data_IF_882697829960
#
_entry.id   IF_882697829960
#
_cell.length_a   1.000
_cell.length_b   1.000
_cell.length_c   1.000
_cell.angle_alpha   90.00
_cell.angle_beta   90.00
_cell.angle_gamma   90.00
#
_symmetry.space_group_name_H-M   'P 1'
#
loop_
_entity.id
_entity.type
_entity.pdbx_description
1 polymer ?
#
# COMPACT_ATOMS: atom_id res chain seq x y z
N UNK A 1 -6.45 -0.18 -14.75
CA UNK A 1 -7.03 1.14 -14.79
C UNK A 1 -6.57 2.01 -14.73
N UNK A 2 -5.95 2.44 -12.92
CA UNK A 2 -5.61 3.47 -13.03
C UNK A 2 -3.74 3.67 -12.63
N UNK A 3 -3.46 2.94 -13.75
CA UNK A 3 -1.96 3.53 -13.61
C UNK A 3 -1.00 2.63 -12.68
N UNK A 4 -1.25 1.97 -11.72
CA UNK A 4 -0.63 1.58 -10.65
C UNK A 4 -0.44 -0.15 -10.90
N UNK A 5 0.74 -1.00 -11.62
CA UNK A 5 0.75 -1.63 -11.51
C UNK A 5 0.88 -2.85 -10.57
N UNK A 6 0.46 -3.87 -10.03
CA UNK A 6 0.20 -4.18 -8.85
C UNK A 6 0.60 -6.07 -9.18
N UNK A 7 1.52 -6.20 -8.36
CA UNK A 7 2.39 -7.60 -8.40
C UNK A 7 1.65 -8.61 -7.58
N UNK A 8 1.14 -8.10 -6.37
CA UNK A 8 -0.01 -9.16 -5.57
C UNK A 8 -0.54 -8.76 -4.40
N UNK A 9 -1.86 -9.60 -3.80
CA UNK A 9 -2.03 -8.70 -2.60
C UNK A 9 -2.59 -10.27 -1.62
N UNK A 10 -2.49 -9.68 -0.49
CA UNK A 10 -2.85 -10.76 0.72
C UNK A 10 -3.53 -10.07 1.91
N UNK A 11 -4.15 -10.87 2.95
CA UNK A 11 -4.29 -10.56 3.95
C UNK A 11 -3.18 -10.80 4.51
N UNK A 12 -3.08 -9.59 5.49
CA UNK A 12 -2.01 -9.61 6.39
C UNK A 12 -1.72 -10.58 8.16
N UNK A 13 -0.96 -10.21 8.44
CA UNK A 13 -0.87 -11.12 10.05
C UNK A 13 -1.81 -10.62 11.13
N UNK A 14 -2.03 -9.49 11.38
CA UNK A 14 -3.03 -8.88 12.38
C UNK A 14 -4.69 -9.08 12.20
N UNK A 15 -5.10 -9.35 13.60
CA UNK A 15 -6.51 -9.39 13.32
C UNK A 15 -7.26 -8.00 12.94
N UNK A 16 -8.38 -8.08 12.65
CA UNK A 16 -9.05 -6.44 12.46
C UNK A 16 -9.00 -6.49 10.99
N UNK A 17 -8.64 -6.96 9.81
CA UNK A 17 -8.44 -6.69 8.57
C UNK A 17 -7.58 -6.11 8.00
N UNK A 18 -6.36 -6.24 8.72
CA UNK A 18 -5.08 -5.52 7.92
C UNK A 18 -4.93 -6.31 6.64
N UNK A 19 -4.55 -6.01 5.54
CA UNK A 19 -4.60 -6.40 4.40
C UNK A 19 -3.56 -5.64 3.68
N UNK A 20 -2.57 -6.36 2.61
CA UNK A 20 -1.27 -5.91 1.76
C UNK A 20 -1.78 -5.65 -0.08
N UNK A 21 -0.86 -4.92 -0.40
CA UNK A 21 -1.05 -5.00 -2.20
C UNK A 21 -0.33 -4.61 -2.32
N UNK A 22 0.89 -5.19 -3.30
CA UNK A 22 2.31 -4.62 -3.97
C UNK A 22 1.96 -4.32 -4.41
N UNK A 23 2.73 -3.37 -5.26
CA UNK A 23 2.99 -2.53 -6.41
C UNK A 23 4.76 -2.76 -7.22
N UNK A 24 4.56 -3.09 -8.39
CA UNK A 24 5.51 -2.86 -8.99
C UNK A 24 6.19 -1.49 -8.98
N UNK A 25 7.87 -2.24 -8.80
CA UNK A 25 8.51 -0.55 -8.70
C UNK A 25 8.76 0.32 -10.07
N UNK A 26 9.16 1.51 -9.67
CA UNK A 26 9.36 2.59 -10.89
C UNK A 26 10.13 3.50 -10.40
N UNK A 27 10.36 4.55 -11.54
CA UNK A 27 11.72 5.70 -10.80
C UNK A 27 10.98 6.17 -9.72
N UNK A 28 11.53 6.90 -9.03
CA UNK A 28 11.48 7.47 -7.55
C UNK A 28 9.34 8.21 -7.90
N UNK A 29 10.01 9.42 -8.57
CA UNK A 29 8.93 10.34 -8.57
C UNK A 29 7.20 9.48 -8.92
N UNK A 30 7.88 8.76 -9.91
CA UNK A 30 6.52 7.69 -10.46
C UNK A 30 5.82 6.88 -8.98
N UNK A 31 6.90 6.24 -8.47
CA UNK A 31 6.34 5.59 -6.70
C UNK A 31 6.15 6.34 -6.29
N UNK A 32 6.13 7.67 -6.25
CA UNK A 32 5.67 8.26 -5.23
C UNK A 32 4.46 9.04 -5.45
N UNK A 33 4.05 9.18 -6.50
CA UNK A 33 2.68 9.28 -7.09
C UNK A 33 1.89 8.29 -6.83
N UNK A 34 2.41 7.28 -7.50
CA UNK A 34 1.66 5.84 -7.36
C UNK A 34 1.44 4.92 -5.97
N UNK A 35 2.22 5.58 -4.67
CA UNK A 35 1.54 6.06 -3.15
C UNK A 35 0.86 6.46 -2.78
N UNK A 36 0.66 7.91 -3.25
CA UNK A 36 -0.34 8.45 -3.20
C UNK A 36 -1.89 7.96 -3.93
N UNK A 37 -1.41 7.89 -4.90
CA UNK A 37 -2.74 7.40 -5.65
C UNK A 37 -3.42 6.10 -4.80
N UNK A 38 -2.26 5.12 -4.87
CA UNK A 38 -2.95 3.85 -3.56
C UNK A 38 -3.78 4.09 -2.81
N UNK A 39 -2.93 4.96 -1.62
CA UNK A 39 -3.91 5.32 -0.37
C UNK A 39 -4.72 6.20 -0.65
N UNK A 40 -5.35 6.89 -2.01
CA UNK A 40 -6.63 7.33 -2.40
C UNK A 40 -7.61 6.03 -2.65
N UNK A 41 -7.01 5.68 -3.47
CA UNK A 41 -8.39 4.19 -4.17
C UNK A 41 -8.48 3.64 -3.09
N UNK A 42 -7.24 3.19 -2.34
CA UNK A 42 -7.83 2.22 -0.80
C UNK A 42 -8.61 2.84 0.23
N UNK A 43 -8.50 4.31 0.34
CA UNK A 43 -9.81 4.59 1.24
C UNK A 43 -10.84 5.14 0.67
N UNK A 44 -11.13 5.48 -0.49
CA UNK A 44 -12.46 5.47 -1.46
C UNK A 44 -12.95 4.14 -1.65
N UNK A 45 -12.51 2.95 -2.14
CA UNK A 45 -12.90 1.63 -2.21
C UNK A 45 -13.34 0.95 -0.95
N UNK A 46 -12.74 1.61 -0.08
CA UNK A 46 -13.37 1.03 1.57
C UNK A 46 -14.29 1.66 1.81
N UNK A 47 -14.36 2.94 1.53
CA UNK A 47 -15.82 4.00 1.81
C UNK A 47 -17.13 3.39 0.93
N UNK A 48 -16.44 3.32 -0.70
CA UNK A 48 -17.70 2.66 -1.21
C UNK A 48 -18.32 1.32 -0.88
N UNK A 49 -17.82 0.61 0.28
CA UNK A 49 -18.09 -0.86 0.58
C UNK A 49 -18.78 -0.82 2.19
N UNK A 50 -18.73 0.45 2.50
CA UNK A 50 -19.22 0.82 4.22
C UNK A 50 -17.99 0.56 4.94
N UNK A 51 -16.73 0.45 4.70
CA UNK A 51 -15.80 0.63 5.67
C UNK A 51 -14.80 2.16 5.61
N UNK A 52 -14.15 1.83 6.33
CA UNK A 52 -13.05 2.35 6.61
C UNK A 52 -11.57 2.26 6.47
N UNK A 53 -10.85 2.87 6.03
CA UNK A 53 -9.21 2.32 5.60
C UNK A 53 -8.04 3.05 6.68
N UNK A 54 -7.19 2.51 6.94
CA UNK A 54 -6.42 3.07 7.72
C UNK A 54 -4.96 3.10 7.26
N UNK A 55 -4.28 4.13 7.62
CA UNK A 55 -2.19 4.04 7.13
C UNK A 55 -1.40 4.22 8.62
N UNK A 56 -2.86 4.35 9.30
CA UNK A 56 -1.67 4.81 10.56
C UNK A 56 -0.81 3.73 11.33
N UNK A 57 0.23 3.62 12.00
CA UNK A 57 1.55 2.65 11.72
C UNK A 57 0.86 1.48 13.08
N UNK A 58 -0.18 1.89 13.74
CA UNK A 58 -0.35 1.08 15.20
C UNK A 58 -1.70 1.39 15.33
N UNK A 59 -2.51 0.81 14.49
CA UNK A 59 -4.17 1.07 15.23
C UNK A 59 -4.86 0.14 16.02
N UNK A 60 -4.12 -0.96 16.29
CA UNK A 60 -4.59 -2.08 17.63
C UNK A 60 -3.10 -2.32 18.37
N UNK A 61 -3.61 -2.34 19.54
CA UNK A 61 -2.90 -2.21 20.82
C UNK A 61 -2.49 -3.66 20.53
N UNK A 62 -1.32 -4.26 20.87
CA UNK A 62 -0.62 -5.47 21.12
C UNK A 62 -1.26 -6.46 19.80
N UNK A 63 -1.28 -5.81 18.59
CA UNK A 63 -0.86 -6.81 17.43
C UNK A 63 -0.32 -6.11 16.66
N UNK A 64 0.05 -6.99 15.31
CA UNK A 64 1.09 -6.07 14.08
C UNK A 64 0.83 -4.60 14.13
N UNK A 65 1.55 -4.11 13.45
CA UNK A 65 1.81 -2.86 13.01
C UNK A 65 1.36 -2.77 11.42
N UNK A 66 1.34 -1.85 10.92
CA UNK A 66 0.87 -1.44 9.55
C UNK A 66 2.40 -0.55 8.80
N UNK A 67 3.36 -1.07 8.45
CA UNK A 67 4.54 -0.54 7.63
C UNK A 67 4.84 -0.15 5.88
N UNK A 68 5.94 0.33 5.73
CA UNK A 68 6.17 0.86 4.49
C UNK A 68 7.24 0.22 3.75
N UNK A 69 7.77 -0.78 3.97
CA UNK A 69 8.66 -1.18 3.19
C UNK A 69 9.36 -0.39 2.06
N UNK A 70 10.39 0.00 1.16
CA UNK A 70 11.10 0.83 0.51
C UNK A 70 11.96 -0.46 0.08
N UNK A 71 12.04 -0.92 -1.26
CA UNK A 71 12.76 -1.25 -1.86
C UNK A 71 13.58 -0.39 -3.01
N UNK A 72 14.99 0.12 -2.39
CA UNK A 72 15.16 0.63 -3.42
C UNK A 72 17.06 0.30 -4.20
N UNK A 73 17.09 0.55 -5.35
CA UNK A 73 18.14 0.39 -6.39
C UNK A 73 18.72 1.87 -7.39
N UNK A 74 19.44 1.78 -7.87
CA UNK A 74 20.06 2.13 -8.46
C UNK A 74 21.06 1.56 -9.50
N UNK A 75 20.73 2.51 -10.92
CA UNK A 75 20.71 1.48 -12.30
C UNK A 75 21.30 2.68 -13.20
N UNK A 76 22.68 2.02 -13.72
CA UNK A 76 23.27 3.20 -15.07
C UNK A 76 23.06 2.22 -16.22
N UNK A 77 23.22 2.37 -17.44
CA UNK A 77 22.73 2.22 -19.09
C UNK A 77 22.20 0.85 -18.62
N UNK A 78 20.99 0.59 -18.17
CA UNK A 78 20.27 -0.40 -18.04
C UNK A 78 20.73 -1.59 -16.47
#
# INVERSE_FOLDING_TARGET
>A
ECGVDVEAQHHEVATGGQCEIDMKYAPLLKTADNLLRYKYIVKNVAVRHGKTATFMPKPLWNDNGSGLHLHMSLWKEG
#
